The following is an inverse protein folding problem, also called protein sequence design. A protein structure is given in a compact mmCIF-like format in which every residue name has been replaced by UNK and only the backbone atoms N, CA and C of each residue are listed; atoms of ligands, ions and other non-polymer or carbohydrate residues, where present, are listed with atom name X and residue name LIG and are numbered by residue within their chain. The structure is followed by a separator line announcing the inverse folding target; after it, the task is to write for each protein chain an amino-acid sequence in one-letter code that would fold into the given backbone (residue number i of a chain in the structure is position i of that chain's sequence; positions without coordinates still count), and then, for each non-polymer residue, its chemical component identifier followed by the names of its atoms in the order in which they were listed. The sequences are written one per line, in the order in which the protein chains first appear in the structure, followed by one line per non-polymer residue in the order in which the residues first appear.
data_IF_268718209005
#
_entry.id   IF_268718209005
#
_cell.length_a   1.000
_cell.length_b   1.000
_cell.length_c   1.000
_cell.angle_alpha   90.00
_cell.angle_beta   90.00
_cell.angle_gamma   90.00
#
_symmetry.space_group_name_H-M   'P 1'
#
loop_
_entity.id
_entity.type
_entity.pdbx_description
1 polymer ?
#
# COMPACT_ATOMS: atom_id res chain seq x y z
N UNK A 1 19.99 9.21 -11.29
CA UNK A 1 19.18 7.89 -10.98
C UNK A 1 17.82 7.83 -10.24
N UNK A 2 16.91 7.59 -11.08
CA UNK A 2 15.37 7.99 -10.17
C UNK A 2 15.56 7.10 -8.59
N UNK A 3 14.65 7.31 -7.66
CA UNK A 3 14.11 6.50 -6.47
C UNK A 3 13.21 6.02 -6.92
N UNK A 4 12.81 4.80 -6.12
CA UNK A 4 12.10 3.66 -6.34
C UNK A 4 10.73 4.19 -6.30
N UNK A 5 10.95 5.43 -5.89
CA UNK A 5 9.35 6.59 -5.98
C UNK A 5 9.35 7.00 -7.46
N UNK A 6 10.08 7.86 -8.00
CA UNK A 6 10.24 8.05 -9.30
C UNK A 6 9.69 6.77 -10.06
N UNK A 7 10.22 5.72 -9.95
CA UNK A 7 9.81 4.36 -10.58
C UNK A 7 8.21 4.35 -10.53
N UNK A 8 8.10 4.41 -9.55
CA UNK A 8 6.37 3.71 -9.42
C UNK A 8 5.19 5.01 -10.00
N UNK A 9 6.00 6.32 -9.49
CA UNK A 9 4.64 7.57 -10.22
C UNK A 9 4.56 7.49 -11.30
N UNK A 10 5.93 7.59 -11.93
CA UNK A 10 5.87 7.15 -13.46
C UNK A 10 5.42 6.12 -14.29
N UNK A 11 5.40 4.96 -13.81
CA UNK A 11 5.09 3.38 -14.04
C UNK A 11 4.10 3.67 -15.68
N UNK A 12 3.68 3.25 -16.36
CA UNK A 12 2.60 3.20 -17.34
C UNK A 12 1.60 2.87 -16.44
N UNK A 13 1.86 1.06 -15.71
CA UNK A 13 0.44 0.30 -14.85
C UNK A 13 -0.15 1.44 -14.25
N UNK A 14 0.81 2.03 -13.48
CA UNK A 14 0.43 2.53 -11.77
C UNK A 14 -0.32 3.68 -12.93
N UNK A 15 0.12 4.45 -13.94
CA UNK A 15 -0.36 5.65 -13.75
C UNK A 15 -1.92 5.32 -14.38
N UNK A 16 -2.24 3.86 -15.33
CA UNK A 16 -3.45 3.73 -16.28
C UNK A 16 -4.60 3.37 -14.22
N UNK A 17 -3.56 2.68 -13.51
CA UNK A 17 -4.69 2.54 -12.16
C UNK A 17 -5.36 3.61 -11.86
N UNK A 18 -4.30 4.53 -11.63
CA UNK A 18 -4.57 6.21 -10.78
C UNK A 18 -5.55 6.92 -11.65
N UNK A 19 -5.28 7.07 -13.08
CA UNK A 19 -5.82 7.56 -14.56
C UNK A 19 -7.71 6.89 -13.74
N UNK A 20 -8.49 5.67 -13.79
CA UNK A 20 -9.43 5.01 -13.34
C UNK A 20 -10.14 5.77 -12.26
N UNK A 21 -9.28 6.14 -11.02
CA UNK A 21 -10.00 6.96 -9.88
C UNK A 21 -9.89 8.31 -10.03
N UNK A 22 -9.29 8.79 -10.76
CA UNK A 22 -9.28 10.52 -10.77
C UNK A 22 -10.42 11.38 -10.90
N UNK A 23 -11.43 10.64 -11.46
CA UNK A 23 -12.53 11.51 -11.41
C UNK A 23 -13.19 11.56 -10.07
N UNK A 24 -12.86 10.86 -9.29
CA UNK A 24 -13.26 10.51 -7.77
C UNK A 24 -12.82 11.52 -6.80
N UNK A 25 -11.45 11.40 -7.09
CA UNK A 25 -10.09 11.51 -6.24
C UNK A 25 -9.13 12.13 -6.59
N UNK A 26 -9.45 12.46 -7.36
CA UNK A 26 -8.65 13.52 -8.04
C UNK A 26 -6.76 13.16 -7.08
N UNK A 27 -6.04 14.34 -6.50
CA UNK A 27 -4.20 13.83 -6.02
C UNK A 27 -4.63 12.54 -5.27
N UNK A 28 -5.82 12.41 -4.72
CA UNK A 28 -5.30 11.19 -3.93
C UNK A 28 -5.79 9.80 -4.56
N UNK A 29 -5.58 9.75 -5.83
CA UNK A 29 -5.85 8.49 -6.85
C UNK A 29 -4.58 7.79 -6.47
N UNK A 30 -3.74 8.43 -6.27
CA UNK A 30 -2.38 7.88 -6.45
C UNK A 30 -1.99 7.31 -4.51
N UNK A 31 -2.79 7.59 -3.59
CA UNK A 31 -2.69 7.10 -2.41
C UNK A 31 -3.81 6.06 -2.08
N UNK A 32 -4.99 5.96 -2.79
CA UNK A 32 -5.70 4.99 -3.21
C UNK A 32 -5.43 3.63 -3.86
N UNK A 33 -4.58 3.77 -5.03
CA UNK A 33 -4.36 3.21 -5.57
C UNK A 33 -2.66 2.04 -5.15
N UNK A 34 -1.77 3.00 -4.02
CA UNK A 34 -1.03 2.26 -3.29
C UNK A 34 -1.49 1.45 -1.99
N UNK A 35 -2.52 1.81 -1.87
CA UNK A 35 -3.12 1.37 -0.82
C UNK A 35 -4.29 -0.29 -1.47
N UNK A 36 -4.64 -0.15 -2.81
CA UNK A 36 -4.71 -1.11 -3.81
C UNK A 36 -4.03 -2.44 -3.96
N UNK A 37 -2.55 -1.68 -4.07
CA UNK A 37 -1.71 -2.75 -4.67
C UNK A 37 -0.94 -3.09 -3.11
N UNK A 38 -1.00 -2.86 -1.86
CA UNK A 38 -1.12 -2.78 -0.98
C UNK A 38 -2.06 -4.60 -0.05
N UNK A 39 -2.80 -3.93 -0.60
CA UNK A 39 -4.16 -5.02 -0.28
C UNK A 39 -3.54 -6.48 -1.59
N UNK A 40 -3.26 -6.42 -2.67
CA UNK A 40 -3.08 -7.18 -3.56
C UNK A 40 -1.48 -8.18 -3.21
N UNK A 41 -0.63 -6.93 -2.70
CA UNK A 41 0.00 -8.11 -1.85
C UNK A 41 0.24 -8.52 -0.65
N UNK A 42 -0.71 -8.35 0.57
CA UNK A 42 -0.80 -8.70 1.44
C UNK A 42 -1.72 -9.81 1.48
N UNK A 43 -2.91 -10.22 0.30
CA UNK A 43 -4.18 -11.33 -0.41
C UNK A 43 -3.07 -12.18 -0.70
N UNK A 44 -1.86 -11.76 -1.28
CA UNK A 44 -1.22 -12.85 -2.30
C UNK A 44 0.03 -12.87 -1.86
N UNK A 45 -0.05 -12.91 -0.63
CA UNK A 45 1.61 -13.10 0.28
C UNK A 45 2.21 -13.69 -0.03
N UNK A 46 2.06 -15.42 0.13
CA UNK A 46 2.43 -16.36 0.09
C UNK A 46 3.07 -16.64 -1.58
N UNK A 47 2.26 -15.93 -2.99
CA UNK A 47 3.23 -16.31 -3.51
C UNK A 47 5.21 -15.30 -3.42
N UNK A 48 5.00 -14.50 -2.89
CA UNK A 48 5.69 -13.44 -2.91
C UNK A 48 6.57 -13.76 -1.66
N UNK A 49 6.36 -14.79 -0.79
CA UNK A 49 7.73 -15.09 0.71
C UNK A 49 6.75 -16.11 1.14
N UNK A 50 7.93 -16.83 1.87
CA UNK A 50 7.93 -18.63 2.25
C UNK A 50 7.27 -18.21 4.08
N UNK A 51 7.63 -16.77 4.16
CA UNK A 51 7.21 -16.57 5.63
C UNK A 51 6.16 -16.03 5.69
N UNK A 52 4.87 -16.20 6.51
CA UNK A 52 3.71 -15.87 7.36
C UNK A 52 3.68 -14.81 7.21
N UNK A 53 2.51 -13.91 6.26
CA UNK A 53 2.69 -12.53 6.46
C UNK A 53 1.99 -11.62 8.09
N UNK A 54 1.77 -12.63 9.07
CA UNK A 54 1.26 -12.08 10.24
C UNK A 54 2.46 -12.17 11.39
N UNK A 55 3.28 -13.37 10.89
CA UNK A 55 5.42 -13.58 11.34
C UNK A 55 5.75 -12.32 10.64
N UNK A 56 5.38 -11.94 9.78
CA UNK A 56 6.77 -10.67 8.86
C UNK A 56 6.77 -9.71 9.89
N UNK A 57 4.79 -9.04 9.67
CA UNK A 57 4.32 -8.23 10.23
C UNK A 57 4.45 -8.02 12.10
N UNK A 58 4.56 -9.32 12.54
CA UNK A 58 4.98 -8.82 14.36
C UNK A 58 6.73 -8.77 14.59
N UNK A 59 7.42 -9.09 13.39
CA UNK A 59 8.81 -9.07 13.81
C UNK A 59 8.83 -7.35 13.25
N UNK A 60 8.62 -7.19 12.30
CA UNK A 60 8.54 -5.87 12.06
C UNK A 60 7.96 -4.86 13.01
N UNK A 61 6.59 -5.13 13.67
CA UNK A 61 6.28 -4.21 14.42
C UNK A 61 7.53 -4.46 16.06
N UNK A 62 7.87 -5.65 16.17
CA UNK A 62 8.79 -5.79 17.15
C UNK A 62 10.20 -4.67 16.93
N UNK A 63 10.90 -4.49 15.58
CA UNK A 63 11.37 -3.97 15.17
C UNK A 63 11.18 -2.11 15.38
N UNK A 64 10.16 -1.90 15.16
CA UNK A 64 9.84 -0.63 15.85
C UNK A 64 9.61 -0.28 16.77
N UNK A 65 9.63 -1.44 17.53
CA UNK A 65 9.18 -0.81 19.15
C UNK A 65 10.89 -0.20 19.90
N UNK A 66 11.65 -1.61 19.10
CA UNK A 66 13.03 -1.68 19.36
C UNK A 66 13.98 -0.34 19.38
N UNK A 67 13.61 0.27 18.31
CA UNK A 67 14.42 1.55 17.41
C UNK A 67 13.72 2.31 17.39
N UNK A 68 12.92 2.74 19.04
CA UNK A 68 12.08 3.91 18.73
C UNK A 68 12.59 4.98 18.56
N UNK A 69 13.77 5.51 18.98
CA UNK A 69 15.42 6.52 19.12
C UNK A 69 15.19 6.85 18.05
N UNK A 70 15.20 6.45 16.85
CA UNK A 70 15.59 6.91 15.74
C UNK A 70 14.33 6.87 14.68
N UNK A 71 13.33 6.50 15.13
CA UNK A 71 11.90 7.13 14.21
C UNK A 71 11.40 8.41 14.34
N UNK A 72 10.77 9.31 13.16
CA UNK A 72 10.25 10.56 13.24
C UNK A 72 9.16 10.49 14.48
N UNK A 73 9.02 11.95 14.88
CA UNK A 73 8.03 11.99 15.63
C UNK A 73 6.49 11.96 15.34
N UNK A 74 6.33 11.86 14.00
CA UNK A 74 4.75 11.25 12.91
C UNK A 74 4.67 10.12 13.27
N UNK A 75 5.82 9.27 13.07
CA UNK A 75 5.76 7.81 13.01
C UNK A 75 5.46 7.28 14.24
N UNK A 76 5.92 8.03 15.56
CA UNK A 76 5.74 7.43 17.07
C UNK A 76 4.45 7.80 16.81
N UNK A 77 3.73 8.69 16.49
CA UNK A 77 1.98 9.21 16.83
C UNK A 77 1.40 8.23 16.41
N UNK A 78 1.90 7.28 15.25
CA UNK A 78 0.90 6.32 14.67
C UNK A 78 0.95 4.99 15.20
N UNK A 79 2.07 4.51 15.42
CA UNK A 79 2.48 3.39 15.89
C UNK A 79 1.40 3.20 17.26
N UNK A 80 0.53 3.67 17.53
CA UNK A 80 -0.68 2.83 18.80
C UNK A 80 -1.44 2.38 17.63
N UNK A 81 -1.67 3.22 16.98
CA UNK A 81 -2.98 2.54 15.94
C UNK A 81 -2.58 1.45 14.65
N UNK A 82 -1.39 1.81 14.77
CA UNK A 82 -0.78 0.78 13.57
C UNK A 82 -0.95 -0.76 14.18
N UNK A 83 -0.21 -0.76 15.60
CA UNK A 83 0.03 -2.02 16.01
C UNK A 83 -1.42 -2.65 16.68
N UNK A 84 -2.65 -1.86 17.03
CA UNK A 84 -3.53 -1.88 17.96
C UNK A 84 -4.65 -2.59 16.60
N UNK A 85 -4.64 -2.20 15.63
CA UNK A 85 -5.21 -2.47 14.46
C UNK A 85 -4.72 -3.37 13.65
N UNK A 86 -3.46 -3.88 13.54
CA UNK A 86 -3.10 -4.79 12.71
C UNK A 86 -3.09 -4.29 11.10
N UNK A 87 -2.48 -2.96 10.66
CA UNK A 87 -3.25 -2.66 9.85
C UNK A 87 -2.09 -3.39 8.91
N UNK A 88 -0.72 -3.49 8.73
CA UNK A 88 -0.27 -3.92 7.32
C UNK A 88 -1.01 -5.47 7.56
N UNK A 89 -1.71 -6.33 8.11
CA UNK A 89 -2.08 -7.86 7.96
C UNK A 89 -3.44 -7.39 7.63
N UNK A 90 -4.03 -6.22 8.02
CA UNK A 90 -5.66 -6.05 7.63
C UNK A 90 -5.56 -5.27 6.16
N UNK A 91 -4.43 -5.19 5.24
CA UNK A 91 -4.75 -5.20 4.05
C UNK A 91 -5.09 -6.61 3.18
N UNK A 92 -5.32 -7.47 3.85
CA UNK A 92 -5.50 -8.67 3.02
C UNK A 92 -7.01 -8.75 2.37
N UNK A 93 -8.15 -8.14 3.71
CA UNK A 93 -9.31 -8.08 3.41
C UNK A 93 -9.76 -6.88 2.96
N UNK A 94 -10.64 -6.84 1.89
CA UNK A 94 -11.57 -5.63 1.20
C UNK A 94 -12.09 -4.66 2.57
N UNK A 95 -12.75 -5.54 3.69
CA UNK A 95 -13.24 -4.91 4.68
C UNK A 95 -11.97 -3.97 5.53
N UNK A 96 -10.91 -4.48 5.86
CA UNK A 96 -9.74 -3.83 6.33
C UNK A 96 -9.09 -2.52 5.80
N UNK A 97 -9.17 -2.52 4.15
CA UNK A 97 -8.85 -1.53 2.99
C UNK A 97 -10.29 -0.51 3.74
N UNK A 98 -11.28 -1.02 3.65
CA UNK A 98 -12.62 0.15 4.33
C UNK A 98 -12.00 0.83 5.28
N UNK A 99 -11.85 -0.17 6.23
CA UNK A 99 -11.50 0.45 7.28
C UNK A 99 -10.84 1.68 7.69
N UNK A 100 -9.28 1.28 6.75
CA UNK A 100 -7.70 2.09 7.22
C UNK A 100 -8.61 3.44 5.92
N UNK A 101 -9.41 3.44 4.60
CA UNK A 101 -9.28 3.97 3.85
C UNK A 101 -9.91 5.43 4.73
N UNK A 102 -11.07 4.83 5.57
CA UNK A 102 -11.96 5.51 6.45
C UNK A 102 -11.32 6.48 7.64
N UNK A 103 -10.06 5.35 8.23
CA UNK A 103 -9.10 6.18 8.68
C UNK A 103 -8.64 7.67 8.35
N UNK A 104 -8.11 7.00 7.04
CA UNK A 104 -7.49 7.86 5.89
C UNK A 104 -7.89 9.42 5.65
N UNK A 105 -9.51 8.75 5.45
CA UNK A 105 -9.87 10.52 5.07
C UNK A 105 -10.69 11.04 6.37
N UNK A 106 -10.43 10.38 7.41
CA UNK A 106 -11.01 11.14 9.07
C UNK A 106 -9.63 12.00 8.99
N UNK A 107 -8.27 11.81 8.37
CA UNK A 107 -7.29 12.71 8.71
C UNK A 107 -7.45 13.90 7.97
N UNK A 108 -8.02 13.55 6.72
CA UNK A 108 -7.89 15.07 5.36
C UNK A 108 -9.70 15.56 5.85
N UNK A 109 -10.22 15.65 7.40
CA UNK A 109 -11.39 16.27 7.38
C UNK A 109 -12.00 15.50 6.68
N UNK A 110 -12.09 14.54 6.13
CA UNK A 110 -13.61 13.85 4.57
C UNK A 110 -13.54 14.63 3.57
N UNK A 111 -12.11 15.27 3.33
CA UNK A 111 -12.33 15.96 1.68
C UNK A 111 -11.99 14.86 0.93
N UNK A 112 -11.17 14.25 0.96
CA UNK A 112 -11.01 13.27 0.07
C UNK A 112 -11.57 11.94 -0.46
N UNK A 113 -12.44 12.07 0.25
CA UNK A 113 -13.22 10.88 0.01
C UNK A 113 -13.00 9.66 -0.35
N UNK A 114 -11.96 9.32 0.07
CA UNK A 114 -11.09 7.88 0.02
C UNK A 114 -12.08 6.88 0.80
N UNK A 115 -12.46 6.87 1.66
CA UNK A 115 -13.61 6.28 2.38
C UNK A 115 -14.20 5.93 1.36
N UNK A 116 -15.12 5.61 0.32
CA UNK A 116 -15.50 5.09 -0.73
C UNK A 116 -14.84 4.41 -1.47
N UNK A 117 -13.63 4.44 -1.53
CA UNK A 117 -12.98 3.61 -2.59
C UNK A 117 -12.95 2.35 -2.83
N UNK A 118 -13.55 1.80 -1.65
CA UNK A 118 -13.70 0.28 -2.39
C UNK A 118 -14.63 0.00 -2.79
N UNK A 119 -15.63 0.69 -2.81
CA UNK A 119 -16.61 0.83 -4.31
C UNK A 119 -15.94 0.21 -5.33
N UNK A 120 -14.95 1.01 -5.83
CA UNK A 120 -14.44 0.83 -7.13
C UNK A 120 -13.63 -0.17 -6.83
N UNK A 121 -12.81 -0.69 -5.75
CA UNK A 121 -12.08 -1.69 -5.67
C UNK A 121 -13.06 -2.91 -5.83
N UNK A 122 -14.25 -2.97 -5.73
CA UNK A 122 -14.94 -4.30 -6.01
C UNK A 122 -15.11 -4.14 -7.20
N UNK A 123 -15.81 -3.13 -8.22
CA UNK A 123 -16.39 -2.85 -9.27
C UNK A 123 -15.31 -3.28 -10.42
N UNK A 124 -13.81 -2.89 -10.12
CA UNK A 124 -12.45 -2.82 -10.68
C UNK A 124 -11.41 -4.10 -10.50
N UNK A 125 -12.03 -4.86 -9.20
CA UNK A 125 -11.45 -5.76 -8.38
C UNK A 125 -9.95 -6.27 -9.09
N UNK A 126 -10.73 -7.28 -10.50
CA UNK A 126 -9.54 -7.73 -11.77
C UNK A 126 -8.57 -7.18 -12.31
N UNK A 127 -9.22 -6.17 -12.59
CA UNK A 127 -8.39 -5.11 -13.44
C UNK A 127 -7.04 -4.40 -12.92
N UNK A 128 -7.29 -4.66 -10.89
CA UNK A 128 -6.38 -3.57 -10.53
C UNK A 128 -5.61 -4.44 -10.27
N UNK A 129 -5.51 -6.34 -9.59
CA UNK A 129 -4.98 -7.22 -9.49
C UNK A 129 -4.61 -7.81 -10.95
N UNK A 130 -4.65 -7.17 -11.93
CA UNK A 130 -3.40 -7.39 -13.02
C UNK A 130 -2.91 -6.69 -12.91
N UNK A 131 -3.11 -5.35 -13.00
CA UNK A 131 -2.43 -4.18 -12.88
C UNK A 131 -0.95 -4.18 -11.98
N UNK A 132 -1.74 -4.41 -10.62
CA UNK A 132 -0.62 -4.57 -9.67
C UNK A 132 0.41 -6.13 -10.07
N UNK A 133 0.12 -7.23 -10.52
CA UNK A 133 1.11 -8.15 -10.48
C UNK A 133 1.66 -8.14 -11.78
N UNK A 134 1.22 -7.38 -13.00
CA UNK A 134 2.01 -6.49 -14.09
C UNK A 134 3.09 -5.96 -13.32
N UNK A 135 2.90 -4.61 -12.82
CA UNK A 135 3.91 -3.27 -12.13
C UNK A 135 4.58 -4.44 -10.98
N UNK A 136 4.09 -5.35 -10.29
CA UNK A 136 5.18 -5.83 -9.55
C UNK A 136 5.90 -7.23 -9.72
N UNK A 137 6.36 -7.52 -10.77
CA UNK A 137 7.11 -7.96 -11.20
C UNK A 137 8.10 -7.37 -12.12
N UNK A 138 7.49 -6.11 -13.38
CA UNK A 138 8.66 -4.91 -13.32
C UNK A 138 10.01 -4.52 -12.11
N UNK A 139 8.66 -4.24 -11.47
CA UNK A 139 9.40 -3.56 -10.31
C UNK A 139 10.53 -4.47 -9.18
N UNK A 140 9.86 -5.63 -9.62
CA UNK A 140 11.43 -6.43 -8.51
C UNK A 140 12.40 -6.79 -9.38
N UNK A 141 12.39 -6.99 -10.60
CA UNK A 141 12.94 -6.83 -11.89
C UNK A 141 14.05 -5.78 -12.10
N UNK A 142 13.64 -4.56 -12.00
CA UNK A 142 14.14 -3.34 -11.27
C UNK A 142 15.27 -2.87 -10.08
N UNK A 143 14.41 -3.69 -9.12
CA UNK A 143 15.09 -3.37 -7.64
C UNK A 143 16.43 -4.56 -7.67
N UNK A 144 16.59 -5.58 -8.08
CA UNK A 144 17.68 -7.05 -8.80
C UNK A 144 18.33 -6.44 -9.49
N UNK A 145 18.13 -5.66 -10.61
CA UNK A 145 19.41 -5.08 -11.42
C UNK A 145 19.96 -3.77 -10.47
N UNK A 146 18.97 -3.04 -9.75
CA UNK A 146 19.74 -2.08 -9.11
C UNK A 146 20.66 -2.30 -7.70
N UNK A 147 20.38 -3.52 -7.10
CA UNK A 147 21.46 -4.25 -6.23
C UNK A 147 22.35 -5.26 -6.59
N UNK A 148 22.59 -5.58 -8.00
CA UNK A 148 24.01 -5.95 -8.75
C UNK A 148 24.53 -5.19 -8.99
N UNK A 149 24.13 -3.51 -9.40
CA UNK A 149 24.87 -2.27 -10.11
C UNK A 149 24.98 -1.93 -8.69
N UNK A 150 25.08 -1.68 -7.31
CA UNK A 150 25.48 -1.17 -5.90
C UNK A 150 26.76 -2.54 -5.77
#
# INVERSE_FOLDING_TARGET
MGSSITFTDAHPIFRQSTKRLHQHYHHYAGVIVDIFYDHFLAKNWSIYSDEKLEEFVERFYQSLRENNSVLSERTIKIMPILFKENWLVSYQTISGIDHILTQMDSRTKNQSNMRFATVELQEYYNDFEKEFTAFFEELRTFVEQKILDE
#
